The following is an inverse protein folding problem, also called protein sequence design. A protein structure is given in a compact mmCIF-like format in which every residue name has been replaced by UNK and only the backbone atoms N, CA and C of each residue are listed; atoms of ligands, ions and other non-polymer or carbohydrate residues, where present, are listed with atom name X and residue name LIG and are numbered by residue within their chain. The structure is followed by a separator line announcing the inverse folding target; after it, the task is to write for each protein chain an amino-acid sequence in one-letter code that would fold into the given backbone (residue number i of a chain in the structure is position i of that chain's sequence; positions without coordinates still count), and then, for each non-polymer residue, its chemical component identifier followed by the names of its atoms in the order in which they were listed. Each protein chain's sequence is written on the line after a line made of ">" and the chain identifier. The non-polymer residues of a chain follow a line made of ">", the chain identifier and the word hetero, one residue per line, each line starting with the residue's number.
data_IF_603990542130
#
_entry.id   IF_603990542130
#
_cell.length_a   1.000
_cell.length_b   1.000
_cell.length_c   1.000
_cell.angle_alpha   90.00
_cell.angle_beta   90.00
_cell.angle_gamma   90.00
#
_symmetry.space_group_name_H-M   'P 1'
#
loop_
_entity.id
_entity.type
_entity.pdbx_description
1 polymer ?
#
# COMPACT_ATOMS: atom_id res chain seq x y z
N UNK A 1 8.83 0.83 41.95
CA UNK A 1 9.20 0.90 40.70
C UNK A 1 8.48 0.48 40.29
N UNK A 2 7.47 1.46 39.28
CA UNK A 2 6.29 1.26 38.22
C UNK A 2 6.82 0.60 36.92
N UNK A 3 6.16 -0.84 36.84
CA UNK A 3 6.87 -1.76 36.07
C UNK A 3 6.09 -0.83 34.44
N UNK A 4 7.51 -0.83 33.42
CA UNK A 4 6.89 -0.27 32.56
C UNK A 4 5.94 -1.22 31.89
N UNK A 5 4.25 -1.13 31.56
CA UNK A 5 3.11 -1.51 30.87
C UNK A 5 3.90 -1.95 29.54
N UNK A 6 3.49 -3.51 29.44
CA UNK A 6 4.06 -3.87 27.89
C UNK A 6 3.03 -3.23 27.13
N UNK A 7 3.38 -2.19 26.24
CA UNK A 7 2.77 -2.00 24.75
C UNK A 7 2.56 -3.25 23.87
N UNK A 8 1.46 -3.62 24.53
CA UNK A 8 1.17 -4.90 23.29
C UNK A 8 1.05 -4.59 21.48
N UNK A 9 1.31 -5.42 20.93
CA UNK A 9 1.68 -5.05 19.70
C UNK A 9 0.36 -4.93 18.93
N UNK A 10 -0.60 -5.80 19.21
CA UNK A 10 -1.80 -5.66 19.07
C UNK A 10 -2.67 -4.38 19.06
N UNK A 11 -2.45 -3.43 19.92
CA UNK A 11 -2.99 -2.19 20.59
C UNK A 11 -1.70 -0.91 19.59
N UNK A 12 -0.71 -1.04 19.03
CA UNK A 12 -0.13 -0.38 17.89
C UNK A 12 -0.73 -0.67 16.73
N UNK A 13 -1.13 -2.14 16.12
CA UNK A 13 -2.12 -2.61 14.77
C UNK A 13 -3.17 -1.23 15.10
N UNK A 14 -4.09 -1.93 15.93
CA UNK A 14 -5.29 -1.28 15.94
C UNK A 14 -5.20 0.29 16.22
N UNK A 15 -4.41 1.06 16.52
CA UNK A 15 -4.19 2.86 16.45
C UNK A 15 -3.85 2.70 14.91
N UNK A 16 -3.13 2.16 14.03
CA UNK A 16 -2.93 2.40 12.53
C UNK A 16 -4.25 2.06 11.89
N UNK A 17 -4.60 0.69 12.31
CA UNK A 17 -5.93 0.49 11.52
C UNK A 17 -7.25 1.69 12.10
N UNK A 18 -7.21 2.14 12.83
CA UNK A 18 -8.25 3.11 13.82
C UNK A 18 -7.82 4.74 13.09
N UNK A 19 -6.34 4.92 12.73
CA UNK A 19 -6.53 5.74 11.97
C UNK A 19 -6.17 5.66 10.22
N UNK A 20 -6.06 4.41 9.98
CA UNK A 20 -6.17 4.44 8.60
C UNK A 20 -7.54 4.54 7.75
N UNK A 21 -8.41 3.79 8.46
CA UNK A 21 -10.22 4.14 7.99
C UNK A 21 -10.52 4.85 7.97
N UNK A 22 -10.93 5.82 8.99
CA UNK A 22 -11.45 7.52 8.58
C UNK A 22 -10.45 8.12 7.12
N UNK A 23 -9.60 8.22 7.53
CA UNK A 23 -8.54 8.73 6.69
C UNK A 23 -8.99 8.34 5.26
N UNK A 24 -8.92 6.89 5.18
CA UNK A 24 -9.71 6.22 3.87
C UNK A 24 -10.37 6.95 3.54
N UNK A 25 -11.38 7.21 4.54
CA UNK A 25 -12.94 7.02 3.96
C UNK A 25 -12.79 8.22 3.53
N UNK A 26 -12.49 9.64 4.16
CA UNK A 26 -12.59 10.54 3.74
C UNK A 26 -11.78 11.23 2.59
N UNK A 27 -10.58 10.19 2.36
CA UNK A 27 -9.87 10.60 0.60
C UNK A 27 -10.81 10.04 -0.41
N UNK A 28 -11.36 8.99 0.37
CA UNK A 28 -12.86 8.30 -1.06
C UNK A 28 -13.59 9.15 -1.19
N UNK A 29 -14.49 9.72 0.02
CA UNK A 29 -15.60 11.06 -0.14
C UNK A 29 -15.02 11.99 -0.71
N UNK A 30 -13.21 12.50 -0.79
CA UNK A 30 -12.94 13.72 -1.46
C UNK A 30 -12.96 13.58 -2.76
N UNK A 31 -12.05 12.29 -2.99
CA UNK A 31 -12.37 12.08 -4.52
C UNK A 31 -13.47 12.00 -5.38
N UNK A 32 -14.43 10.82 -4.54
CA UNK A 32 -15.99 11.03 -5.01
C UNK A 32 -16.26 11.95 -5.69
N UNK A 33 -16.37 13.37 -4.64
CA UNK A 33 -16.68 14.39 -4.76
C UNK A 33 -15.45 15.33 -5.91
N UNK A 34 -14.48 14.53 -5.75
CA UNK A 34 -13.67 15.76 -7.39
C UNK A 34 -14.12 15.31 -8.31
N UNK A 35 -14.06 13.83 -8.62
CA UNK A 35 -13.70 12.92 -9.72
C UNK A 35 -15.54 12.79 -9.99
N UNK A 36 -16.55 12.58 -9.21
CA UNK A 36 -17.89 12.36 -9.64
C UNK A 36 -18.33 13.02 -11.14
N UNK A 37 -18.66 13.14 -11.95
CA UNK A 37 -18.76 13.54 -13.55
C UNK A 37 -17.30 13.85 -14.11
N UNK A 38 -16.32 13.34 -13.72
CA UNK A 38 -14.60 13.70 -14.53
C UNK A 38 -14.17 12.28 -14.83
N UNK A 39 -14.76 11.08 -14.36
CA UNK A 39 -14.04 9.88 -14.84
C UNK A 39 -13.08 9.59 -15.67
N UNK A 40 -13.47 10.53 -17.17
CA UNK A 40 -12.49 10.49 -18.12
C UNK A 40 -11.28 11.01 -17.87
N UNK A 41 -11.50 11.69 -17.48
CA UNK A 41 -9.78 12.86 -17.32
C UNK A 41 -9.37 12.55 -15.87
N UNK A 42 -9.91 12.03 -14.74
CA UNK A 42 -8.95 11.67 -13.46
C UNK A 42 -9.60 10.20 -12.65
N UNK A 43 -8.72 9.18 -12.53
CA UNK A 43 -9.32 7.57 -12.04
C UNK A 43 -8.34 7.33 -10.80
N UNK A 44 -9.14 6.50 -9.92
CA UNK A 44 -8.28 5.51 -9.13
C UNK A 44 -8.57 4.42 -10.18
N UNK A 45 -7.16 3.61 -9.71
CA UNK A 45 -6.82 2.62 -10.12
C UNK A 45 -5.89 1.85 -8.70
N UNK A 46 -6.66 0.44 -8.26
CA UNK A 46 -6.25 -0.32 -7.11
C UNK A 46 -6.08 0.78 -5.29
N UNK A 47 -7.24 1.99 -5.55
CA UNK A 47 -7.33 1.90 -4.18
C UNK A 47 -8.41 1.49 -3.25
N UNK A 48 -7.80 0.99 -2.17
CA UNK A 48 -8.28 -0.04 -1.49
C UNK A 48 -9.08 -1.29 -1.91
N UNK A 49 -10.55 -1.57 -1.34
CA UNK A 49 -11.35 -2.78 -1.98
C UNK A 49 -11.87 -2.20 -3.24
N UNK A 50 -11.04 -2.96 -4.28
CA UNK A 50 -11.34 -3.24 -5.98
C UNK A 50 -12.05 -4.30 -5.88
N UNK A 51 -12.67 -4.36 -7.18
CA UNK A 51 -13.37 -5.69 -8.05
C UNK A 51 -13.29 -5.72 -9.45
N UNK A 52 -12.97 -6.47 -10.26
CA UNK A 52 -12.60 -6.36 -12.07
C UNK A 52 -13.66 -7.22 -12.70
N UNK A 53 -14.01 -6.73 -13.06
CA UNK A 53 -14.57 -8.01 -14.11
C UNK A 53 -14.17 -7.48 -15.73
N UNK A 54 -14.13 -8.66 -16.10
CA UNK A 54 -13.63 -8.37 -17.82
C UNK A 54 -14.62 -9.37 -18.73
N UNK A 55 -14.53 -8.53 -20.16
CA UNK A 55 -15.53 -9.22 -20.56
C UNK A 55 -14.78 -9.56 -22.11
N UNK A 56 -14.77 -10.11 -23.34
CA UNK A 56 -14.41 -10.57 -24.49
C UNK A 56 -15.13 -8.56 -25.19
N UNK A 57 -14.15 -8.45 -25.67
CA UNK A 57 -14.23 -7.31 -26.69
C UNK A 57 -13.99 -7.03 -28.07
N UNK A 58 -14.59 -6.29 -28.68
CA UNK A 58 -14.11 -5.84 -30.14
C UNK A 58 -13.58 -4.57 -29.72
N UNK A 59 -11.68 -4.58 -30.16
CA UNK A 59 -11.60 -3.05 -29.91
C UNK A 59 -11.62 -2.01 -30.94
N UNK A 60 -11.97 -1.03 -30.77
CA UNK A 60 -11.57 0.13 -32.04
C UNK A 60 -9.80 0.27 -32.88
N UNK A 61 -10.25 0.74 -33.78
CA UNK A 61 -9.08 0.71 -34.65
C UNK A 61 -8.24 1.10 -33.85
N UNK A 62 -8.58 2.61 -33.43
CA UNK A 62 -7.99 3.79 -32.20
C UNK A 62 -7.13 3.01 -30.87
N UNK A 63 -8.21 2.44 -30.18
CA UNK A 63 -7.76 1.80 -29.42
C UNK A 63 -6.22 1.09 -29.67
N UNK A 64 -6.72 0.12 -30.99
CA UNK A 64 -5.39 -1.02 -31.26
C UNK A 64 -4.45 -0.03 -31.40
N UNK A 65 -4.62 0.60 -32.05
CA UNK A 65 -3.59 1.77 -32.64
C UNK A 65 -3.20 2.14 -31.57
N UNK A 66 -3.54 3.03 -30.57
CA UNK A 66 -2.95 3.08 -29.23
C UNK A 66 -2.38 2.24 -28.67
N UNK A 67 -2.63 0.97 -28.26
CA UNK A 67 -1.99 -0.19 -28.15
C UNK A 67 -0.67 -0.67 -28.81
N UNK A 68 -0.28 0.18 -30.17
CA UNK A 68 0.52 -0.27 -30.73
C UNK A 68 1.81 0.59 -31.07
N UNK A 69 1.09 1.71 -30.07
CA UNK A 69 2.17 3.16 -29.72
C UNK A 69 2.82 2.68 -28.22
N UNK A 70 2.48 1.46 -27.51
CA UNK A 70 2.66 1.52 -25.65
C UNK A 70 3.94 0.20 -26.54
N UNK A 71 2.94 -0.62 -27.73
CA UNK A 71 4.21 -2.10 -27.51
C UNK A 71 4.70 -1.94 -29.17
N UNK A 72 5.25 -1.39 -29.72
CA UNK A 72 5.24 -1.61 -31.45
C UNK A 72 5.86 -2.90 -32.29
N UNK A 73 4.79 -3.61 -32.82
CA UNK A 73 5.41 -4.71 -33.98
C UNK A 73 4.78 -5.81 -33.01
N UNK A 74 3.83 -5.65 -32.31
CA UNK A 74 3.04 -7.04 -31.66
C UNK A 74 1.78 -6.90 -32.63
N UNK A 75 1.32 -8.18 -32.90
CA UNK A 75 -0.33 -8.50 -33.40
C UNK A 75 -1.23 -8.96 -32.55
N UNK A 76 -1.81 -8.21 -32.03
CA UNK A 76 -2.76 -8.36 -30.96
C UNK A 76 -4.09 -9.50 -31.50
N UNK A 77 -4.30 -10.39 -30.71
CA UNK A 77 -4.82 -11.67 -30.77
C UNK A 77 -6.45 -11.97 -30.05
N UNK A 78 -6.24 -11.19 -28.82
CA UNK A 78 -6.99 -11.17 -27.64
C UNK A 78 -7.67 -9.43 -27.16
N UNK A 79 -8.59 -9.45 -26.83
CA UNK A 79 -9.11 -7.86 -26.32
C UNK A 79 -10.21 -8.33 -25.29
N UNK A 80 -10.27 -7.84 -24.46
CA UNK A 80 -10.98 -8.06 -22.89
C UNK A 80 -11.36 -6.52 -22.98
N UNK A 81 -12.48 -6.25 -22.22
CA UNK A 81 -12.81 -4.67 -21.70
C UNK A 81 -13.11 -5.09 -20.17
N UNK A 82 -11.81 -4.47 -19.72
CA UNK A 82 -12.07 -4.54 -18.34
C UNK A 82 -12.77 -3.18 -17.85
N UNK A 83 -13.29 -3.67 -16.64
CA UNK A 83 -14.38 -2.21 -15.76
C UNK A 83 -13.45 -3.22 -14.13
N UNK A 84 -12.72 -1.94 -13.80
CA UNK A 84 -12.53 -2.09 -12.48
C UNK A 84 -13.27 -0.80 -11.73
N UNK A 85 -13.58 -1.71 -10.64
CA UNK A 85 -14.72 -0.59 -9.41
C UNK A 85 -14.15 -0.44 -8.09
N UNK A 86 -13.54 0.31 -7.61
CA UNK A 86 -13.07 0.94 -6.27
C UNK A 86 -14.11 1.44 -5.47
N UNK A 87 -14.26 0.92 -4.24
CA UNK A 87 -15.35 0.96 -3.36
C UNK A 87 -16.56 1.08 -3.47
N UNK A 88 -16.98 0.65 -5.13
CA UNK A 88 -18.30 0.80 -5.59
C UNK A 88 -18.71 2.01 -6.44
N UNK A 89 -17.81 2.77 -6.09
CA UNK A 89 -18.14 4.17 -6.81
C UNK A 89 -17.35 4.72 -7.79
N UNK A 90 -15.91 4.28 -7.62
CA UNK A 90 -14.73 4.59 -8.98
C UNK A 90 -14.47 3.76 -9.69
N UNK A 91 -14.95 3.65 -11.34
CA UNK A 91 -14.60 2.89 -12.27
C UNK A 91 -13.44 3.41 -13.09
N UNK A 92 -12.42 2.43 -13.31
CA UNK A 92 -11.74 2.33 -14.26
C UNK A 92 -12.30 1.58 -15.45
N UNK A 93 -12.14 1.75 -16.37
CA UNK A 93 -11.80 1.15 -17.79
C UNK A 93 -11.31 1.32 -18.53
N UNK A 94 -10.61 -0.28 -19.06
CA UNK A 94 -9.32 -0.08 -19.89
C UNK A 94 -9.68 -1.52 -20.98
N UNK A 95 -9.58 -1.39 -21.95
CA UNK A 95 -9.53 -2.32 -22.94
C UNK A 95 -8.06 -2.94 -23.09
N UNK A 96 -8.31 -4.34 -22.23
CA UNK A 96 -6.69 -5.02 -21.91
C UNK A 96 -6.21 -6.25 -23.74
N UNK A 97 -5.63 -5.04 -24.30
CA UNK A 97 -4.83 -6.28 -25.68
C UNK A 97 -4.14 -6.84 -25.47
N UNK A 98 -3.99 -8.09 -25.61
CA UNK A 98 -2.97 -9.24 -25.69
C UNK A 98 -2.81 -9.96 -26.85
N UNK A 99 -1.65 -10.35 -26.46
CA UNK A 99 -1.50 -11.54 -27.30
C UNK A 99 -0.86 -12.89 -26.80
N UNK A 100 -1.88 -13.83 -27.00
CA UNK A 100 -1.67 -14.95 -26.53
C UNK A 100 -0.99 -15.85 -27.87
N UNK A 101 0.12 -16.61 -27.10
CA UNK A 101 0.66 -17.77 -28.33
C UNK A 101 1.26 -18.66 -27.61
N UNK A 102 0.96 -19.88 -28.08
CA UNK A 102 1.66 -21.20 -27.66
C UNK A 102 2.58 -21.89 -28.68
N UNK A 103 3.92 -21.39 -28.47
CA UNK A 103 4.89 -21.45 -29.64
C UNK A 103 5.70 -22.79 -29.61
N UNK A 104 5.32 -23.65 -28.27
CA UNK A 104 5.30 -24.75 -27.85
C UNK A 104 3.90 -25.25 -27.29
N UNK A 105 3.67 -26.79 -27.09
CA UNK A 105 2.40 -27.90 -26.57
C UNK A 105 2.71 -27.26 -24.98
N UNK A 106 3.58 -27.02 -23.99
CA UNK A 106 3.81 -26.49 -23.08
C UNK A 106 3.79 -25.39 -22.80
N UNK A 107 4.34 -24.10 -23.65
CA UNK A 107 4.51 -22.98 -23.30
C UNK A 107 3.87 -21.52 -23.59
N UNK A 108 2.64 -21.33 -22.89
CA UNK A 108 1.94 -19.90 -23.57
C UNK A 108 2.49 -19.09 -22.72
N UNK A 109 2.55 -18.05 -24.00
CA UNK A 109 3.55 -16.65 -23.99
C UNK A 109 1.90 -15.79 -24.21
N UNK A 110 1.94 -14.77 -23.16
CA UNK A 110 1.24 -14.04 -23.14
C UNK A 110 1.62 -12.20 -22.87
N UNK A 111 1.53 -11.16 -24.09
CA UNK A 111 2.05 -10.51 -23.83
C UNK A 111 0.62 -9.55 -23.54
N UNK A 112 0.59 -8.37 -22.98
CA UNK A 112 -0.28 -7.37 -22.74
C UNK A 112 -0.36 -6.01 -22.82
N UNK A 113 -1.04 -5.11 -23.25
CA UNK A 113 -1.12 -3.73 -22.85
C UNK A 113 -2.26 -3.57 -22.38
N UNK A 114 -2.64 -2.69 -21.56
CA UNK A 114 -3.47 -1.83 -21.33
C UNK A 114 -4.14 -0.31 -21.75
N UNK A 115 -5.24 -0.60 -22.32
CA UNK A 115 -5.69 1.00 -22.78
C UNK A 115 -6.84 1.36 -22.14
N UNK A 116 -6.32 2.35 -21.61
CA UNK A 116 -7.59 3.32 -20.98
C UNK A 116 -8.60 3.84 -21.79
N UNK A 117 -10.14 3.36 -21.66
CA UNK A 117 -11.22 4.07 -22.30
C UNK A 117 -12.23 4.83 -21.75
N UNK A 118 -12.79 5.87 -22.82
CA UNK A 118 -14.29 6.36 -22.02
C UNK A 118 -15.25 5.39 -22.13
N UNK A 119 -16.18 5.78 -21.83
CA UNK A 119 -17.75 5.53 -21.72
C UNK A 119 -18.30 4.93 -23.09
N UNK A 120 -17.96 5.66 -23.86
CA UNK A 120 -18.17 5.30 -25.47
C UNK A 120 -17.05 4.57 -26.19
N UNK A 121 -15.60 4.23 -25.89
CA UNK A 121 -14.59 2.73 -26.01
C UNK A 121 -13.91 3.47 -26.06
N UNK A 122 -13.87 4.71 -26.99
CA UNK A 122 -12.41 5.61 -27.27
C UNK A 122 -11.17 5.77 -26.29
N UNK A 123 -9.97 5.24 -26.91
CA UNK A 123 -8.54 5.37 -25.81
C UNK A 123 -8.85 6.82 -24.89
N UNK A 124 -8.06 6.92 -24.29
CA UNK A 124 -7.84 8.57 -23.31
C UNK A 124 -6.84 8.02 -22.70
N UNK A 125 -6.06 9.29 -21.92
CA UNK A 125 -5.07 8.75 -21.14
C UNK A 125 -5.57 9.43 -20.03
N UNK A 126 -5.81 8.94 -18.72
CA UNK A 126 -6.63 9.79 -17.74
C UNK A 126 -5.06 9.62 -16.86
N UNK A 127 -5.44 10.84 -15.84
CA UNK A 127 -4.80 11.04 -14.61
C UNK A 127 -4.80 9.93 -13.41
N UNK A 128 -4.02 9.03 -13.38
CA UNK A 128 -4.53 8.14 -12.00
C UNK A 128 -4.14 9.12 -11.20
N UNK A 129 -4.44 9.23 -9.66
CA UNK A 129 -4.35 9.75 -8.89
C UNK A 129 -3.85 9.58 -7.36
N UNK A 130 -3.87 7.75 -7.38
CA UNK A 130 -3.35 6.73 -7.06
C UNK A 130 -2.12 7.59 -6.40
N UNK A 131 -1.25 7.57 -6.69
CA UNK A 131 0.34 8.60 -6.23
C UNK A 131 -0.12 9.42 -5.13
N UNK A 132 -0.69 10.32 -5.40
CA UNK A 132 -1.52 11.70 -4.65
C UNK A 132 -2.36 11.25 -3.57
N UNK A 133 -3.00 10.62 -3.82
CA UNK A 133 -4.05 10.02 -2.26
C UNK A 133 -2.95 9.76 -1.48
N UNK A 134 -1.77 8.70 -1.72
CA UNK A 134 -0.76 8.07 -0.75
C UNK A 134 0.20 9.14 -0.51
N UNK A 135 0.54 10.40 -0.87
CA UNK A 135 1.56 11.25 -0.56
C UNK A 135 0.53 12.26 -0.16
N UNK A 136 -0.74 12.32 0.15
CA UNK A 136 -1.54 12.91 1.12
C UNK A 136 -1.79 12.84 2.40
N UNK A 137 -2.09 11.23 2.22
CA UNK A 137 -1.70 10.44 3.47
C UNK A 137 -0.86 11.03 4.03
N UNK A 138 0.54 9.88 3.78
CA UNK A 138 1.53 10.40 4.16
C UNK A 138 2.04 11.62 4.93
N UNK A 139 1.75 12.51 4.01
CA UNK A 139 1.62 14.33 4.76
C UNK A 139 0.71 14.26 5.84
N UNK A 140 -0.23 13.88 5.82
CA UNK A 140 -1.19 14.25 7.40
C UNK A 140 -0.77 13.44 8.36
N UNK A 141 -0.46 11.74 8.14
CA UNK A 141 0.04 11.18 9.34
C UNK A 141 1.48 11.94 9.64
N UNK A 142 2.67 12.46 9.25
CA UNK A 142 3.84 13.02 9.19
C UNK A 142 3.01 14.43 10.13
N UNK A 143 2.41 14.98 9.65
CA UNK A 143 1.45 16.01 10.35
C UNK A 143 1.25 16.00 11.97
N UNK A 144 0.17 14.87 11.69
CA UNK A 144 -0.33 14.72 13.27
C UNK A 144 0.85 13.89 14.09
N UNK A 145 1.82 13.75 13.72
CA UNK A 145 2.84 12.80 14.85
C UNK A 145 3.63 13.69 14.89
N UNK A 146 3.95 15.07 14.10
CA UNK A 146 4.78 15.45 14.42
C UNK A 146 4.37 17.10 15.20
N UNK A 147 2.97 16.97 15.36
CA UNK A 147 2.01 17.84 15.95
C UNK A 147 2.24 18.04 17.38
N UNK A 148 2.15 19.03 18.41
CA UNK A 148 2.59 19.57 19.65
C UNK A 148 1.61 18.00 19.96
N UNK A 149 0.30 17.04 19.74
CA UNK A 149 -0.27 16.30 20.36
C UNK A 149 0.66 14.98 20.43
N UNK A 150 1.42 15.08 19.50
CA UNK A 150 2.18 13.38 19.29
C UNK A 150 1.99 12.24 18.89
N UNK A 151 0.82 12.04 18.35
CA UNK A 151 0.01 11.06 18.69
C UNK A 151 -1.34 11.64 17.57
N UNK A 152 -1.91 10.47 16.65
CA UNK A 152 -2.58 10.66 15.89
C UNK A 152 -4.11 9.90 16.50
N UNK A 153 -5.64 10.64 15.74
CA UNK A 153 -6.28 10.18 16.70
C UNK A 153 -6.78 8.99 17.53
N UNK A 154 -5.95 7.76 16.69
CA UNK A 154 -6.78 6.74 17.16
C UNK A 154 -5.27 6.32 18.24
N UNK A 155 -4.08 7.14 18.20
CA UNK A 155 -3.15 6.78 19.57
C UNK A 155 -3.74 7.90 20.42
N UNK A 156 -4.54 8.59 20.67
CA UNK A 156 -4.96 9.23 21.59
C UNK A 156 -6.13 8.79 21.86
N UNK A 157 -7.16 7.88 21.39
CA UNK A 157 -8.18 7.00 21.76
C UNK A 157 -7.37 6.27 22.61
N UNK A 158 -6.07 5.27 22.21
CA UNK A 158 -5.86 4.29 22.79
C UNK A 158 -5.00 4.67 24.43
N UNK A 159 -5.05 6.36 24.43
CA UNK A 159 -4.18 6.95 25.35
C UNK A 159 -2.50 6.81 25.09
N UNK A 160 -1.80 6.29 24.39
CA UNK A 160 -0.72 6.39 23.80
C UNK A 160 -0.48 7.57 22.89
N UNK A 161 1.29 8.06 23.06
CA UNK A 161 1.66 8.58 22.73
C UNK A 161 3.51 8.80 22.10
N UNK A 162 3.58 9.27 21.33
CA UNK A 162 5.05 9.14 20.72
C UNK A 162 6.00 9.98 20.92
N UNK A 163 6.94 9.62 21.84
CA UNK A 163 7.82 10.68 22.40
C UNK A 163 9.48 10.30 21.85
N UNK A 164 10.38 11.09 21.64
CA UNK A 164 11.85 10.87 21.56
C UNK A 164 12.52 10.00 22.50
N UNK A 165 13.34 9.54 22.67
CA UNK A 165 14.02 8.38 23.14
C UNK A 165 14.56 9.09 24.46
N UNK A 166 14.48 10.18 24.48
CA UNK A 166 14.94 11.03 25.97
C UNK A 166 14.13 11.66 26.90
N UNK A 167 12.47 11.16 26.20
CA UNK A 167 11.32 11.69 26.80
C UNK A 167 10.92 13.33 26.45
N UNK A 168 11.12 13.65 25.24
CA UNK A 168 10.75 15.24 24.60
C UNK A 168 10.05 14.61 23.88
N UNK A 169 9.57 15.81 23.26
CA UNK A 169 8.88 15.60 21.69
C UNK A 169 9.54 15.43 20.57
N UNK A 170 8.84 14.20 20.30
CA UNK A 170 9.99 13.89 18.71
C UNK A 170 9.64 14.67 17.41
N UNK A 171 11.09 15.33 17.15
CA UNK A 171 10.93 16.28 16.53
C UNK A 171 10.52 15.88 14.81
N UNK A 172 10.17 16.13 13.40
CA UNK A 172 9.84 15.92 12.12
C UNK A 172 11.02 14.54 11.79
N UNK A 173 12.69 14.83 12.02
CA UNK A 173 13.70 13.75 11.42
C UNK A 173 13.53 12.42 11.63
N UNK A 174 13.14 12.34 13.81
CA UNK A 174 12.88 11.04 14.25
C UNK A 174 11.49 10.15 13.57
N UNK A 175 10.40 11.40 13.41
CA UNK A 175 9.11 10.76 13.21
C UNK A 175 8.92 9.98 11.41
N UNK A 176 10.00 11.03 10.54
CA UNK A 176 10.27 10.69 9.29
C UNK A 176 11.07 9.36 9.42
N UNK A 177 12.25 9.62 10.04
CA UNK A 177 13.03 7.77 10.10
C UNK A 177 12.49 6.73 10.41
N UNK A 178 11.67 6.77 11.24
CA UNK A 178 10.84 5.69 12.11
C UNK A 178 10.37 5.38 10.99
N UNK A 179 9.58 5.99 10.34
CA UNK A 179 8.29 5.78 9.17
C UNK A 179 9.34 5.01 7.59
N UNK A 180 10.65 5.61 7.54
CA UNK A 180 10.93 5.11 6.55
C UNK A 180 11.85 3.46 7.21
N UNK A 181 12.34 3.46 8.57
CA UNK A 181 12.63 2.22 9.25
C UNK A 181 11.53 1.33 9.38
N UNK A 182 10.32 1.51 9.23
CA UNK A 182 9.09 0.87 9.58
C UNK A 182 8.87 0.41 8.08
N UNK A 183 9.61 1.19 6.90
CA UNK A 183 9.36 0.33 5.35
C UNK A 183 9.88 -0.59 4.99
N UNK A 184 11.46 -0.61 5.79
CA UNK A 184 12.13 -1.90 5.24
C UNK A 184 11.95 -3.39 5.16
N UNK A 185 11.11 -3.91 6.19
CA UNK A 185 10.77 -5.14 6.89
C UNK A 185 9.55 -5.18 5.28
N UNK A 186 9.03 -4.36 4.78
CA UNK A 186 8.01 -4.32 4.07
C UNK A 186 8.54 -4.65 2.57
N UNK A 187 9.86 -3.50 2.48
CA UNK A 187 10.34 -3.71 0.93
C UNK A 187 10.45 -4.93 0.96
N UNK A 188 11.87 -6.02 2.18
CA UNK A 188 12.46 -7.16 1.91
C UNK A 188 11.22 -7.68 1.86
N UNK A 189 10.32 -8.10 2.56
CA UNK A 189 9.19 -8.98 2.34
C UNK A 189 8.25 -9.21 0.37
N UNK A 190 8.36 -8.16 -0.27
CA UNK A 190 7.89 -7.91 -1.56
C UNK A 190 8.91 -8.05 -2.48
N UNK A 191 10.24 -8.15 -2.27
CA UNK A 191 11.19 -8.20 -2.75
C UNK A 191 11.59 -10.02 -2.62
N UNK A 192 10.93 -10.13 -1.73
CA UNK A 192 11.17 -12.09 -1.61
C UNK A 192 10.01 -12.33 -2.52
N UNK A 193 9.00 -11.87 -1.87
CA UNK A 193 7.70 -12.49 -2.59
C UNK A 193 7.23 -12.45 -3.65
N UNK A 194 8.20 -11.52 -4.62
CA UNK A 194 8.17 -10.94 -5.82
C UNK A 194 9.21 -11.73 -6.83
N UNK A 195 10.66 -11.97 -6.24
CA UNK A 195 11.70 -12.51 -6.76
C UNK A 195 11.27 -14.10 -6.97
N UNK A 196 10.38 -14.34 -5.83
CA UNK A 196 10.05 -15.92 -6.00
C UNK A 196 8.93 -16.01 -7.19
N UNK A 197 7.90 -15.43 -7.10
CA UNK A 197 6.94 -15.68 -8.38
C UNK A 197 7.52 -15.28 -9.76
N UNK A 198 8.63 -14.27 -9.52
CA UNK A 198 9.30 -14.00 -11.05
C UNK A 198 10.31 -15.20 -11.04
N UNK A 199 10.69 -16.35 -10.34
CA UNK A 199 11.10 -17.55 -10.58
C UNK A 199 10.94 -18.43 -10.68
N UNK A 200 9.55 -18.81 -10.12
CA UNK A 200 8.30 -19.19 -10.61
C UNK A 200 7.84 -19.71 -11.80
N UNK A 201 7.47 -18.11 -12.65
CA UNK A 201 7.03 -17.76 -13.49
C UNK A 201 8.13 -17.45 -15.14
N UNK A 202 9.18 -17.28 -14.86
CA UNK A 202 10.40 -17.44 -16.02
C UNK A 202 11.28 -18.52 -15.85
N UNK A 203 11.23 -19.04 -14.60
CA UNK A 203 12.28 -19.96 -14.61
C UNK A 203 11.32 -21.92 -14.27
N UNK A 204 10.21 -21.48 -14.07
CA UNK A 204 9.34 -22.64 -14.05
C UNK A 204 9.96 -23.34 -13.07
N UNK A 205 10.86 -22.71 -11.68
CA UNK A 205 10.93 -23.37 -10.78
C UNK A 205 9.26 -24.16 -10.02
N UNK A 206 9.68 -24.85 -8.54
CA UNK A 206 8.35 -25.62 -8.34
C UNK A 206 8.15 -24.62 -7.33
N UNK A 207 6.55 -24.45 -7.22
CA UNK A 207 5.97 -23.65 -6.25
C UNK A 207 6.28 -23.76 -4.53
N UNK A 208 6.43 -25.00 -4.69
CA UNK A 208 7.44 -24.89 -3.25
C UNK A 208 8.04 -24.10 -2.25
N UNK A 209 9.02 -22.85 -3.44
CA UNK A 209 9.46 -21.85 -2.63
C UNK A 209 8.25 -20.83 -2.16
N UNK A 210 6.80 -20.75 -2.39
CA UNK A 210 6.41 -20.64 -1.95
C UNK A 210 5.80 -20.19 -0.34
N UNK A 211 5.70 -21.22 0.22
CA UNK A 211 5.50 -21.43 2.06
C UNK A 211 6.76 -21.15 2.34
N UNK A 212 8.31 -21.54 1.91
CA UNK A 212 9.00 -20.88 2.32
C UNK A 212 9.13 -19.46 2.83
N UNK A 213 8.85 -18.70 1.53
CA UNK A 213 8.88 -17.46 1.60
C UNK A 213 8.12 -16.47 2.49
N UNK A 214 6.62 -17.36 2.40
CA UNK A 214 5.47 -16.84 3.67
C UNK A 214 6.33 -17.23 4.77
N UNK A 215 7.36 -17.86 5.76
CA UNK A 215 7.49 -18.86 6.85
C UNK A 215 8.84 -17.39 7.07
N UNK A 216 9.52 -17.25 5.79
CA UNK A 216 11.11 -16.34 5.85
C UNK A 216 10.46 -14.40 5.92
N UNK A 217 9.24 -14.46 5.41
CA UNK A 217 8.39 -13.31 5.79
C UNK A 217 8.00 -12.43 7.20
N UNK A 218 7.37 -13.82 7.75
CA UNK A 218 6.77 -13.62 8.76
C UNK A 218 7.89 -14.09 9.94
N UNK A 219 8.95 -14.46 9.46
CA UNK A 219 10.30 -14.17 10.60
C UNK A 219 11.17 -12.93 10.70
N UNK A 220 10.93 -12.12 9.47
CA UNK A 220 11.06 -10.66 9.45
C UNK A 220 10.46 -9.69 9.83
N UNK A 221 9.06 -10.17 9.66
CA UNK A 221 7.92 -9.44 10.32
C UNK A 221 8.07 -9.77 12.01
N UNK A 222 8.27 -10.12 12.23
CA UNK A 222 8.32 -11.17 13.84
C UNK A 222 9.46 -10.55 14.40
N UNK A 223 10.56 -10.39 13.98
CA UNK A 223 11.52 -9.91 14.11
C UNK A 223 12.22 -7.92 14.25
N UNK A 224 11.40 -7.64 13.03
CA UNK A 224 11.69 -6.14 13.12
C UNK A 224 10.32 -5.61 13.72
N UNK A 225 9.38 -6.16 14.44
CA UNK A 225 8.33 -5.45 15.28
C UNK A 225 8.05 -6.21 16.60
N UNK A 226 8.98 -6.94 17.09
CA UNK A 226 9.28 -7.61 18.26
C UNK A 226 9.77 -6.78 18.86
N UNK A 227 9.07 -6.08 20.43
CA UNK A 227 9.81 -5.16 20.93
C UNK A 227 11.27 -5.67 21.89
N UNK A 228 12.16 -4.96 21.33
CA UNK A 228 13.36 -5.08 21.90
C UNK A 228 13.83 -4.17 23.33
N UNK A 229 14.53 -5.14 24.67
CA UNK A 229 14.96 -3.78 25.65
C UNK A 229 16.42 -3.67 25.15
N UNK A 230 16.79 -2.32 25.01
CA UNK A 230 17.31 -1.44 25.16
C UNK A 230 18.46 -1.11 26.09
N UNK A 231 17.83 -0.90 27.28
CA UNK A 231 18.27 -0.66 28.21
C UNK A 231 16.92 -0.99 29.77
N UNK A 232 17.93 -1.91 31.22
CA UNK A 232 16.84 -2.39 31.74
C UNK A 232 16.11 -1.23 32.53
N UNK A 233 16.01 -0.27 32.31
CA UNK A 233 15.17 1.17 32.58
C UNK A 233 14.35 1.45 31.58
N UNK A 234 14.28 1.55 30.82
CA UNK A 234 13.65 1.55 29.13
C UNK A 234 12.34 0.74 28.84
N UNK A 235 11.08 1.39 28.25
CA UNK A 235 9.85 0.30 28.14
C UNK A 235 11.20 -0.13 26.41
N UNK A 236 10.13 -1.73 26.52
CA UNK A 236 10.61 -2.12 25.21
C UNK A 236 10.18 -1.73 24.24
N UNK A 237 10.69 -1.77 23.35
CA UNK A 237 10.33 -0.93 21.57
C UNK A 237 10.79 -2.06 20.31
N UNK A 238 9.98 -1.77 19.54
CA UNK A 238 10.22 -2.57 18.05
C UNK A 238 11.82 -1.60 17.59
N UNK A 239 12.46 -2.48 16.70
CA UNK A 239 13.63 -2.02 15.96
C UNK A 239 13.58 -0.85 15.36
N UNK A 240 12.54 -0.38 14.44
CA UNK A 240 12.42 0.79 13.81
C UNK A 240 12.23 1.96 14.79
N UNK A 241 11.84 2.11 15.82
CA UNK A 241 11.50 3.14 17.18
C UNK A 241 12.78 3.19 17.47
N UNK A 242 13.45 1.87 17.58
CA UNK A 242 14.86 2.24 18.09
C UNK A 242 15.83 3.13 17.34
N UNK A 243 16.04 2.07 15.98
CA UNK A 243 16.90 2.87 15.42
C UNK A 243 16.57 4.10 15.00
N UNK A 244 15.05 5.11 15.00
CA UNK A 244 14.65 5.89 14.71
C UNK A 244 14.94 7.32 15.97
N UNK A 245 15.32 6.68 17.13
CA UNK A 245 15.33 7.28 18.37
C UNK A 245 14.06 7.51 18.87
N UNK A 246 12.88 6.80 18.68
CA UNK A 246 11.81 7.03 19.38
C UNK A 246 10.85 6.04 20.03
N UNK A 247 9.87 6.37 20.57
CA UNK A 247 8.93 5.21 21.65
C UNK A 247 8.00 5.73 21.63
N UNK A 248 6.69 4.65 21.73
CA UNK A 248 5.46 5.02 22.02
C UNK A 248 5.57 4.39 23.50
N UNK A 249 5.14 5.35 24.24
CA UNK A 249 4.31 5.08 25.57
C UNK A 249 3.04 5.93 26.10
N UNK A 250 2.65 4.99 26.93
CA UNK A 250 1.24 5.75 27.65
C UNK A 250 1.50 6.66 29.05
N UNK A 251 1.50 7.80 28.95
CA UNK A 251 0.90 8.44 30.10
C UNK A 251 0.58 7.81 31.10
N UNK A 252 1.22 8.26 32.30
CA UNK A 252 0.95 7.63 33.25
C UNK A 252 -0.11 8.92 33.74
N UNK A 253 -1.59 8.38 33.70
CA UNK A 253 -2.15 9.64 34.58
C UNK A 253 -1.52 10.28 35.58
N UNK A 254 -0.82 10.85 35.80
CA UNK A 254 -0.49 11.99 36.93
C UNK A 254 -1.97 11.98 37.94
N UNK A 255 -1.43 11.09 39.01
CA UNK A 255 -2.50 11.16 39.98
C UNK A 255 -3.09 12.53 40.95
N UNK A 256 -2.67 14.02 40.13
CA UNK A 256 -2.33 14.93 40.74
C UNK A 256 -2.77 16.11 39.37
N UNK A 257 -4.30 15.60 39.48
CA UNK A 257 -5.29 16.63 38.88
C UNK A 257 -7.08 16.68 39.77
#
# INVERSE_FOLDING_TARGET
>A
MIEPKKLWFWRRMIAVSLDFIPVSLIFVALFVMLVGGNSDKARLSGFGVSTSACAEAKPSAEVVSAGDRMMPGVVWNAAALCRVTSFGVAEDRFVRLARIEQPTKNVTTTQAVAVSVDASGNPISPFYLDWLGFLLFLAAYLAFVTSRLQATPAMRLLGIKLIGQEGERAGLKPVALRLLYACIPLLVIVAIGFGSLWLIAVKGISGWLIPADLIMSLLIGFCWWHPYSVRPTLPRAPLHDILAGTRIIRPTVDASA
#
